data_IF_492487031509
#
_entry.id   IF_492487031509
#
_cell.length_a   1.000
_cell.length_b   1.000
_cell.length_c   1.000
_cell.angle_alpha   90.00
_cell.angle_beta   90.00
_cell.angle_gamma   90.00
#
_symmetry.space_group_name_H-M   'P 1'
#
loop_
_entity.id
_entity.type
_entity.pdbx_description
1 polymer ?
#
# COMPACT_ATOMS: atom_id res chain seq x y z
N UNK A 1 12.74 26.36 3.11
CA UNK A 1 12.69 25.35 1.91
C UNK A 1 11.04 25.70 1.51
N UNK A 2 10.50 26.16 0.23
CA UNK A 2 11.33 26.07 -0.94
C UNK A 2 11.11 27.23 -1.86
N UNK A 3 11.79 27.60 -3.26
CA UNK A 3 12.02 28.66 -3.62
C UNK A 3 10.59 28.94 -4.14
N UNK A 4 10.53 30.47 -4.07
CA UNK A 4 9.43 31.04 -4.49
C UNK A 4 8.52 30.78 -5.90
N UNK A 5 7.65 29.51 -5.45
CA UNK A 5 6.61 29.08 -6.88
C UNK A 5 5.16 29.98 -6.16
N UNK A 6 4.50 30.93 -7.68
CA UNK A 6 3.18 30.51 -7.49
C UNK A 6 2.23 29.40 -7.64
N UNK A 7 1.58 29.29 -6.74
CA UNK A 7 0.93 27.76 -6.47
C UNK A 7 0.10 27.23 -8.21
N UNK A 8 -0.19 28.52 -8.53
CA UNK A 8 -1.65 28.12 -9.25
C UNK A 8 -0.64 27.89 -10.50
N UNK A 9 0.51 28.81 -10.81
CA UNK A 9 1.36 27.95 -12.16
C UNK A 9 2.32 26.57 -11.94
N UNK A 10 2.59 26.04 -10.52
CA UNK A 10 3.05 25.09 -10.15
C UNK A 10 1.90 23.96 -10.70
N UNK A 11 0.32 23.97 -10.13
CA UNK A 11 -0.69 23.17 -10.33
C UNK A 11 -0.49 23.45 -11.92
N UNK A 12 -0.24 24.24 -12.95
CA UNK A 12 -0.27 24.07 -14.30
C UNK A 12 0.72 23.23 -14.76
N UNK A 13 2.18 22.83 -13.75
CA UNK A 13 2.87 22.06 -14.44
C UNK A 13 2.53 21.30 -13.82
N UNK A 14 2.10 20.61 -13.00
CA UNK A 14 1.90 19.26 -12.30
C UNK A 14 0.11 18.83 -12.37
N UNK A 15 -0.07 18.46 -13.45
CA UNK A 15 -1.23 18.00 -13.18
C UNK A 15 -1.86 17.20 -12.09
N UNK A 16 -0.96 16.13 -11.63
CA UNK A 16 -1.12 15.20 -10.45
C UNK A 16 -1.00 16.17 -9.04
N UNK A 17 -0.68 17.45 -8.99
CA UNK A 17 -0.11 18.34 -7.82
C UNK A 17 -1.22 18.20 -6.60
N UNK A 18 -2.57 17.51 -7.08
CA UNK A 18 -3.06 16.65 -6.03
C UNK A 18 -3.16 16.58 -5.15
N UNK A 19 -2.17 15.43 -5.21
CA UNK A 19 -1.49 14.02 -4.52
C UNK A 19 -0.72 14.38 -3.86
N UNK A 20 0.00 15.24 -4.32
CA UNK A 20 1.52 15.20 -3.50
C UNK A 20 1.98 16.87 -3.12
N UNK A 21 2.27 16.85 -1.38
CA UNK A 21 2.10 18.63 -0.83
C UNK A 21 3.36 18.76 -1.06
N UNK A 22 3.44 19.95 -1.97
CA UNK A 22 4.27 20.21 -2.62
C UNK A 22 4.64 21.41 -1.45
N UNK A 23 4.23 22.19 -0.84
CA UNK A 23 4.09 23.06 0.07
C UNK A 23 5.10 22.99 1.39
N UNK A 24 4.76 21.32 1.18
CA UNK A 24 5.49 20.59 2.77
C UNK A 24 7.24 20.31 2.54
N UNK A 25 7.27 19.44 1.06
CA UNK A 25 8.52 18.72 0.79
C UNK A 25 9.16 19.29 -0.16
N UNK A 26 8.39 19.98 -0.93
CA UNK A 26 9.21 21.17 -1.91
C UNK A 26 10.15 20.30 -3.21
N UNK A 27 9.92 21.23 -4.20
CA UNK A 27 10.66 20.80 -5.46
C UNK A 27 11.80 19.94 -5.24
N UNK A 28 12.97 20.34 -4.61
CA UNK A 28 14.44 19.98 -4.50
C UNK A 28 14.09 18.48 -4.34
N UNK A 29 13.05 17.56 -3.93
CA UNK A 29 13.39 16.48 -3.34
C UNK A 29 12.71 15.80 -4.64
N UNK A 30 12.37 16.00 -5.62
CA UNK A 30 12.14 15.40 -6.89
C UNK A 30 13.20 16.24 -7.80
N UNK A 31 13.08 16.97 -7.77
CA UNK A 31 13.88 18.23 -9.12
C UNK A 31 15.76 17.91 -8.62
N UNK A 32 16.05 17.85 -7.30
CA UNK A 32 17.41 17.76 -6.80
C UNK A 32 17.61 19.47 -6.49
N UNK A 33 18.86 20.13 -6.38
CA UNK A 33 19.36 21.13 -5.85
C UNK A 33 19.57 21.60 -4.49
N UNK A 34 19.53 22.43 -4.32
CA UNK A 34 20.39 22.90 -3.02
C UNK A 34 18.97 23.69 -2.40
N UNK A 35 18.31 23.00 -1.66
CA UNK A 35 17.19 23.71 -1.14
C UNK A 35 17.34 25.03 -0.08
N UNK A 36 18.43 24.81 0.84
CA UNK A 36 18.84 26.08 1.44
C UNK A 36 19.87 26.86 1.00
N UNK A 37 19.98 27.03 -0.18
CA UNK A 37 20.84 28.08 -0.82
C UNK A 37 19.82 29.55 -0.69
N UNK A 38 20.10 30.23 -0.29
CA UNK A 38 19.59 31.78 -0.10
C UNK A 38 19.85 32.61 -1.75
N UNK A 39 20.78 32.55 -2.64
CA UNK A 39 20.39 32.41 -4.09
C UNK A 39 19.66 31.68 -5.12
N UNK A 40 19.22 32.14 -5.78
CA UNK A 40 18.43 31.54 -7.15
C UNK A 40 19.46 30.36 -7.54
N UNK A 41 20.37 30.89 -8.52
CA UNK A 41 21.68 30.20 -8.70
C UNK A 41 22.25 29.38 -8.17
N UNK A 42 22.18 28.98 -6.90
CA UNK A 42 22.99 27.78 -6.03
C UNK A 42 21.96 27.30 -5.91
N UNK A 43 20.85 28.02 -5.79
CA UNK A 43 19.39 26.60 -5.44
C UNK A 43 19.27 25.88 -6.23
N UNK A 44 19.46 26.20 -7.72
CA UNK A 44 18.98 25.46 -8.93
C UNK A 44 20.49 24.41 -9.61
N UNK A 45 21.39 24.81 -9.06
CA UNK A 45 22.31 24.16 -9.02
C UNK A 45 22.18 22.56 -9.02
N UNK A 46 22.73 22.11 -9.78
CA UNK A 46 22.54 20.38 -10.21
C UNK A 46 20.89 19.79 -10.20
N UNK A 47 19.93 21.15 -10.75
CA UNK A 47 18.56 20.62 -10.31
C UNK A 47 18.20 19.79 -11.71
N UNK A 48 16.61 19.18 -12.14
CA UNK A 48 16.70 18.09 -13.28
C UNK A 48 15.10 18.70 -13.43
N UNK A 49 15.16 19.69 -14.82
CA UNK A 49 14.33 20.89 -15.21
C UNK A 49 13.39 19.20 -15.70
N UNK A 50 13.45 18.20 -16.30
CA UNK A 50 12.26 17.07 -16.72
C UNK A 50 12.36 15.92 -16.39
N UNK A 51 11.06 15.58 -16.10
CA UNK A 51 10.89 13.90 -16.21
C UNK A 51 11.74 13.35 -16.36
N UNK A 52 12.24 12.91 -17.54
CA UNK A 52 13.11 11.74 -17.71
C UNK A 52 14.50 12.24 -17.31
N UNK A 53 14.83 13.28 -17.22
CA UNK A 53 16.61 13.47 -16.30
C UNK A 53 16.33 12.92 -14.71
N UNK A 54 14.72 12.82 -14.32
CA UNK A 54 14.82 12.14 -12.78
C UNK A 54 14.06 11.06 -12.77
N UNK A 55 13.99 10.32 -13.46
CA UNK A 55 14.15 9.07 -14.26
C UNK A 55 15.29 8.53 -14.41
N UNK A 56 16.23 8.69 -14.94
CA UNK A 56 17.63 8.61 -15.34
C UNK A 56 18.47 8.42 -14.18
N UNK A 57 18.21 9.37 -12.49
CA UNK A 57 18.90 8.68 -11.64
C UNK A 57 18.42 7.80 -10.68
N UNK A 58 17.59 6.85 -10.97
CA UNK A 58 17.17 5.17 -10.72
C UNK A 58 18.11 4.86 -11.72
N UNK A 59 19.83 4.66 -10.65
CA UNK A 59 20.74 4.09 -11.03
C UNK A 59 21.13 2.67 -10.39
N UNK A 60 20.37 2.77 -8.96
CA UNK A 60 20.18 1.63 -7.75
C UNK A 60 19.40 2.03 -7.10
N UNK A 61 19.27 0.80 -5.87
CA UNK A 61 17.56 0.95 -5.09
C UNK A 61 18.04 2.10 -3.86
N UNK A 62 19.05 2.34 -3.94
CA UNK A 62 19.65 3.26 -3.21
C UNK A 62 19.09 4.91 -3.13
N UNK A 63 19.20 5.34 -4.44
CA UNK A 63 18.32 6.29 -5.48
C UNK A 63 17.09 6.67 -4.36
N UNK A 64 15.99 5.16 -4.68
CA UNK A 64 14.68 5.38 -4.25
C UNK A 64 14.68 5.90 -2.40
N UNK A 65 15.08 4.81 -1.92
CA UNK A 65 15.48 5.05 -0.33
C UNK A 65 16.24 6.43 0.15
N UNK A 66 17.32 7.03 -0.41
CA UNK A 66 17.21 7.94 -0.49
C UNK A 66 16.29 9.45 -0.67
N UNK A 67 15.11 8.99 -1.64
CA UNK A 67 14.45 10.03 -2.44
C UNK A 67 12.81 9.49 -0.92
N UNK A 68 12.89 8.39 -0.54
CA UNK A 68 11.57 7.82 0.67
C UNK A 68 12.10 8.52 2.04
N UNK A 69 13.49 8.76 2.37
CA UNK A 69 13.81 9.01 3.45
C UNK A 69 13.98 10.85 3.86
N UNK A 70 14.03 10.92 2.47
CA UNK A 70 14.24 12.76 2.30
C UNK A 70 12.96 13.06 2.92
N UNK A 71 11.63 12.10 1.88
CA UNK A 71 9.87 12.88 2.22
C UNK A 71 9.77 12.34 3.81
N UNK A 72 10.19 11.48 4.15
CA UNK A 72 9.93 10.55 5.69
C UNK A 72 10.20 12.12 6.64
N UNK A 73 11.81 12.38 6.33
CA UNK A 73 12.49 13.40 7.27
C UNK A 73 11.66 14.86 6.88
N UNK A 74 11.07 14.98 6.20
CA UNK A 74 10.27 16.49 6.08
C UNK A 74 8.83 16.46 6.46
N UNK A 75 8.70 15.35 6.57
CA UNK A 75 7.17 15.01 6.95
C UNK A 75 6.87 15.49 8.35
N UNK A 76 5.58 16.39 8.64
CA UNK A 76 5.34 16.83 9.65
C UNK A 76 5.37 15.46 11.00
N UNK A 77 6.01 15.84 12.28
CA UNK A 77 5.67 14.65 12.83
C UNK A 77 4.20 15.29 13.83
N UNK A 78 3.45 13.69 13.84
CA UNK A 78 2.13 13.84 13.87
C UNK A 78 1.72 13.80 15.31
N UNK A 79 0.56 14.78 15.87
CA UNK A 79 0.26 14.95 17.00
C UNK A 79 -0.96 13.63 17.95
N UNK A 80 -0.98 13.20 16.86
CA UNK A 80 -2.40 12.16 16.99
C UNK A 80 -1.38 10.88 16.82
N UNK A 81 -1.40 9.75 17.99
CA UNK A 81 -0.77 8.46 17.58
C UNK A 81 -1.84 7.58 17.26
N UNK A 82 -3.15 7.70 17.19
CA UNK A 82 -3.63 7.18 16.50
C UNK A 82 -4.00 7.08 14.49
N UNK A 83 -3.75 8.57 14.12
CA UNK A 83 -3.60 8.39 12.70
C UNK A 83 -2.65 7.57 11.92
N UNK A 84 -3.46 6.97 11.20
CA UNK A 84 -2.23 6.01 10.48
C UNK A 84 -1.65 7.45 9.40
N UNK A 85 -0.67 7.88 9.28
CA UNK A 85 -0.55 8.95 8.52
C UNK A 85 0.21 7.79 6.94
N UNK A 86 -1.41 8.19 5.87
CA UNK A 86 -1.51 7.97 4.65
C UNK A 86 -0.10 8.47 4.24
N UNK A 87 0.35 9.45 4.86
CA UNK A 87 1.72 10.12 4.56
C UNK A 87 3.19 9.64 4.82
N UNK A 88 2.56 8.03 5.40
CA UNK A 88 4.35 7.28 5.77
C UNK A 88 4.54 6.18 4.71
N UNK A 89 3.53 5.84 3.67
CA UNK A 89 4.10 4.93 2.82
C UNK A 89 4.16 5.81 1.30
N UNK A 90 5.67 6.35 1.57
CA UNK A 90 6.12 6.94 0.41
C UNK A 90 6.28 6.06 -0.86
N UNK A 91 6.36 4.67 -0.92
CA UNK A 91 6.52 3.70 -1.89
C UNK A 91 5.25 3.85 -2.84
N UNK A 92 4.60 4.54 -3.13
CA UNK A 92 3.58 4.67 -3.80
C UNK A 92 4.03 6.13 -4.40
N UNK A 93 4.97 6.19 -4.41
CA UNK A 93 5.21 7.28 -5.43
C UNK A 93 6.91 7.23 -6.03
N UNK A 94 6.77 7.65 -6.88
CA UNK A 94 7.97 7.68 -7.81
C UNK A 94 9.18 8.62 -7.79
N UNK A 95 10.06 8.44 -8.11
CA UNK A 95 11.47 9.89 -8.03
C UNK A 95 10.95 10.96 -8.43
N UNK A 96 9.26 11.11 -9.47
CA UNK A 96 9.06 12.50 -10.02
C UNK A 96 8.13 13.00 -8.71
N UNK A 97 7.61 12.42 -7.95
CA UNK A 97 6.36 12.64 -6.85
C UNK A 97 5.21 12.07 -7.83
N UNK A 98 4.91 11.35 -9.23
CA UNK A 98 3.79 10.71 -9.24
C UNK A 98 3.50 9.58 -8.69
N UNK A 99 2.16 9.26 -8.60
CA UNK A 99 1.93 7.97 -7.99
C UNK A 99 2.92 6.44 -8.98
N UNK A 100 3.73 5.81 -8.35
CA UNK A 100 4.16 4.91 -8.88
C UNK A 100 3.17 3.90 -9.60
N UNK A 101 3.71 3.31 -10.31
CA UNK A 101 2.84 2.51 -11.76
C UNK A 101 3.15 1.30 -11.36
N UNK A 102 1.69 0.40 -10.95
CA UNK A 102 1.37 -0.98 -10.79
C UNK A 102 1.45 -1.77 -12.34
N UNK A 103 2.39 -2.89 -12.45
CA UNK A 103 2.95 -3.13 -13.65
C UNK A 103 2.15 -4.74 -13.71
N UNK A 104 1.33 -5.04 -12.91
CA UNK A 104 0.27 -6.15 -12.84
C UNK A 104 1.09 -7.50 -12.78
N UNK A 105 0.30 -8.72 -11.71
CA UNK A 105 0.89 -9.51 -11.68
C UNK A 105 1.65 -10.34 -13.02
N UNK A 106 1.35 -10.96 -14.01
CA UNK A 106 1.13 -11.21 -15.31
C UNK A 106 3.19 -10.49 -15.79
N UNK A 107 3.15 -9.52 -15.26
CA UNK A 107 5.08 -9.25 -15.37
C UNK A 107 5.42 -9.79 -14.25
N UNK A 108 5.14 -9.86 -13.57
CA UNK A 108 5.99 -10.54 -12.07
C UNK A 108 5.93 -12.28 -12.64
N UNK A 109 4.47 -13.10 -12.81
CA UNK A 109 4.66 -14.01 -13.25
C UNK A 109 5.61 -14.80 -13.97
N UNK A 110 5.89 -13.54 -15.22
CA UNK A 110 6.87 -14.19 -16.70
C UNK A 110 8.28 -15.23 -15.70
N UNK A 111 8.54 -14.76 -14.70
CA UNK A 111 10.28 -15.10 -14.32
C UNK A 111 9.60 -16.01 -12.95
N UNK A 112 8.52 -15.49 -12.11
CA UNK A 112 8.52 -15.96 -11.01
C UNK A 112 7.59 -17.40 -10.60
N UNK A 113 7.04 -17.65 -11.90
CA UNK A 113 6.37 -19.42 -12.32
C UNK A 113 7.53 -20.40 -12.30
N UNK A 114 9.03 -20.04 -12.69
CA UNK A 114 10.25 -20.79 -12.74
C UNK A 114 10.97 -20.66 -11.27
N UNK A 115 11.36 -19.80 -11.21
CA UNK A 115 12.31 -18.94 -10.23
C UNK A 115 11.64 -18.98 -8.46
N UNK A 116 10.37 -19.51 -8.29
CA UNK A 116 10.00 -18.95 -7.10
C UNK A 116 8.59 -19.81 -7.37
N UNK A 117 8.16 -21.08 -7.92
CA UNK A 117 7.43 -21.44 -8.29
C UNK A 117 6.46 -22.15 -7.01
N UNK A 118 6.86 -22.28 -5.99
CA UNK A 118 6.08 -22.92 -4.26
C UNK A 118 5.40 -21.60 -4.01
N UNK A 119 6.18 -20.29 -3.85
CA UNK A 119 5.59 -18.75 -3.71
C UNK A 119 3.79 -18.50 -4.40
N UNK A 120 4.21 -18.88 -5.79
CA UNK A 120 3.30 -18.54 -6.77
C UNK A 120 2.04 -18.81 -6.41
N UNK A 121 2.03 -20.61 -6.76
CA UNK A 121 1.76 -21.65 -6.48
C UNK A 121 0.22 -21.86 -5.45
N UNK A 122 1.27 -20.99 -4.02
CA UNK A 122 0.81 -20.59 -3.01
C UNK A 122 -0.67 -19.88 -3.19
N UNK A 123 0.09 -19.05 -3.45
CA UNK A 123 -0.69 -17.09 -3.81
C UNK A 123 -1.84 -17.53 -5.01
N UNK A 124 -1.50 -17.80 -6.02
CA UNK A 124 -3.08 -18.24 -6.75
C UNK A 124 -3.73 -18.69 -6.33
N UNK A 125 -3.65 -20.01 -5.13
CA UNK A 125 -4.75 -20.37 -4.89
C UNK A 125 -5.23 -19.72 -3.53
N UNK A 126 -4.79 -19.01 -2.49
CA UNK A 126 -5.27 -18.61 -1.58
C UNK A 126 -5.85 -17.06 -1.60
N UNK A 127 -4.94 -16.16 -2.07
CA UNK A 127 -4.69 -14.81 -2.16
C UNK A 127 -5.18 -14.09 -3.04
N UNK A 128 -5.24 -14.40 -4.05
CA UNK A 128 -5.62 -14.00 -5.14
C UNK A 128 -7.38 -14.19 -5.23
N UNK A 129 -7.86 -14.93 -5.20
CA UNK A 129 -9.18 -15.52 -5.01
C UNK A 129 -10.35 -14.96 -3.55
N UNK A 130 -9.24 -14.28 -2.97
CA UNK A 130 -10.02 -13.13 -2.12
C UNK A 130 -11.30 -12.47 -2.23
N UNK A 131 -10.68 -11.40 -3.47
CA UNK A 131 -12.00 -10.74 -4.25
C UNK A 131 -13.37 -11.63 -4.88
N UNK A 132 -13.13 -12.57 -5.23
CA UNK A 132 -14.13 -14.09 -5.22
C UNK A 132 -15.12 -14.18 -4.35
N UNK A 133 -14.60 -14.10 -3.56
CA UNK A 133 -15.36 -14.82 -1.82
C UNK A 133 -16.24 -12.94 -1.41
N UNK A 134 -15.52 -12.03 -1.65
CA UNK A 134 -16.20 -10.78 -1.54
C UNK A 134 -17.53 -10.33 -2.84
N UNK A 135 -16.95 -10.83 -3.91
CA UNK A 135 -18.01 -10.13 -4.80
C UNK A 135 -18.96 -11.23 -4.78
N UNK A 136 -18.98 -12.39 -4.25
CA UNK A 136 -20.34 -13.37 -3.58
C UNK A 136 -21.15 -13.21 -2.62
N UNK A 137 -20.72 -11.68 -1.49
CA UNK A 137 -21.11 -12.03 0.10
C UNK A 137 -21.81 -10.91 -0.62
N UNK A 138 -23.44 -11.60 0.46
CA UNK A 138 -24.85 -10.81 0.47
C UNK A 138 -24.61 -9.34 0.63
N UNK A 139 -23.49 -9.08 1.48
CA UNK A 139 -23.71 -7.03 1.96
C UNK A 139 -22.88 -6.28 0.42
N UNK A 140 -21.81 -6.74 -0.15
CA UNK A 140 -21.83 -6.67 -1.03
C UNK A 140 -22.33 -6.65 -2.75
N UNK A 141 -23.21 -7.81 -2.32
CA UNK A 141 -24.31 -7.66 -3.79
C UNK A 141 -25.00 -6.70 -3.31
N UNK A 142 -25.97 -6.33 -2.30
CA UNK A 142 -26.87 -5.51 -1.73
C UNK A 142 -26.19 -3.92 -1.73
N UNK A 143 -25.13 -4.07 -0.98
CA UNK A 143 -24.37 -3.04 -0.54
C UNK A 143 -24.53 -1.89 -2.00
N UNK A 144 -24.34 -0.49 -1.46
CA UNK A 144 -24.49 1.08 -2.50
C UNK A 144 -22.95 0.85 -3.08
N UNK A 145 -22.66 1.81 -4.13
CA UNK A 145 -21.09 1.92 -4.25
C UNK A 145 -20.14 2.51 -3.21
N UNK A 146 -20.25 3.20 -2.50
CA UNK A 146 -19.96 3.47 -1.23
C UNK A 146 -19.11 2.36 -0.12
N UNK A 147 -19.99 1.83 0.07
CA UNK A 147 -20.24 0.22 0.76
C UNK A 147 -19.33 -0.48 -0.18
N UNK A 148 -19.42 -0.40 -1.72
CA UNK A 148 -18.23 -1.42 -2.06
C UNK A 148 -16.61 -1.19 -2.32
N UNK A 149 -16.62 0.05 -2.40
CA UNK A 149 -15.88 1.11 -2.10
C UNK A 149 -14.44 0.28 -0.73
N UNK A 150 -15.28 0.41 0.36
CA UNK A 150 -14.74 -0.24 1.64
C UNK A 150 -14.25 -1.41 1.45
N UNK A 151 -14.62 -1.98 0.76
CA UNK A 151 -13.88 -3.57 0.57
C UNK A 151 -13.01 -3.23 -0.60
N UNK A 152 -13.41 -2.91 -1.29
CA UNK A 152 -11.96 -2.69 -2.30
C UNK A 152 -10.62 -2.69 -2.07
N UNK A 153 -10.72 -1.53 -1.27
CA UNK A 153 -9.25 -0.90 -0.11
C UNK A 153 -8.44 -2.23 0.31
N UNK A 154 -9.13 -3.22 0.58
CA UNK A 154 -8.56 -4.29 1.00
C UNK A 154 -8.49 -5.84 0.41
N UNK A 155 -9.25 -5.75 -0.97
CA UNK A 155 -9.35 -7.13 -1.41
C UNK A 155 -9.21 -6.87 -3.10
N UNK A 156 -8.65 -6.00 -3.46
CA UNK A 156 -7.87 -5.24 -4.54
C UNK A 156 -6.77 -5.00 -4.50
N UNK A 157 -6.13 -5.21 -5.52
CA UNK A 157 -4.71 -4.35 -5.73
C UNK A 157 -4.58 -2.80 -6.55
N UNK A 158 -3.44 -2.49 -5.20
CA UNK A 158 -3.49 -0.29 -6.16
C UNK A 158 -4.42 -0.08 -6.06
N UNK A 159 -5.73 0.01 -5.03
CA UNK A 159 -6.86 0.73 -4.67
C UNK A 159 -6.19 2.61 -4.52
N UNK A 160 -6.57 3.44 -5.37
CA UNK A 160 -6.75 4.71 -5.10
C UNK A 160 -7.88 4.85 -4.80
N UNK A 161 -8.22 5.85 -3.52
CA UNK A 161 -8.93 6.26 -2.73
C UNK A 161 -9.80 7.54 -2.86
N UNK A 162 -8.82 7.95 -4.28
CA UNK A 162 -9.29 9.89 -4.96
C UNK A 162 -9.71 9.48 -5.88
N UNK A 163 -9.75 8.12 -6.91
CA UNK A 163 -10.49 7.53 -7.82
C UNK A 163 -11.60 6.55 -8.07
N UNK A 164 -11.77 5.93 -7.04
CA UNK A 164 -11.95 4.89 -6.57
C UNK A 164 -11.86 3.47 -7.37
N UNK A 165 -10.65 3.07 -8.07
CA UNK A 165 -10.16 2.33 -9.18
C UNK A 165 -8.81 1.85 -8.33
N UNK A 166 -8.56 0.02 -8.88
CA UNK A 166 -7.92 -0.45 -8.62
C UNK A 166 -7.05 -0.75 -9.74
N UNK A 167 -5.72 -1.05 -9.70
CA UNK A 167 -5.19 -1.52 -10.70
C UNK A 167 -5.44 -3.46 -10.93
N UNK A 168 -5.65 -4.31 -10.34
CA UNK A 168 -5.99 -5.65 -10.22
C UNK A 168 -7.00 -6.18 -9.35
N UNK A 169 -7.59 -7.24 -10.04
CA UNK A 169 -9.21 -7.43 -8.43
C UNK A 169 -7.79 -8.70 -7.59
N UNK A 170 -8.74 -8.51 -6.44
CA UNK A 170 -7.57 -9.52 -5.54
C UNK A 170 -6.26 -8.67 -4.57
N UNK A 171 -6.15 -9.83 -3.68
CA UNK A 171 -4.57 -9.42 -3.41
C UNK A 171 -3.74 -10.22 -4.03
N UNK A 172 -2.74 -9.18 -4.67
CA UNK A 172 -1.94 -10.14 -6.11
C UNK A 172 -0.30 -9.73 -5.46
N UNK A 173 0.74 -9.49 -5.98
CA UNK A 173 1.82 -9.77 -5.67
C UNK A 173 2.42 -8.21 -5.22
N UNK A 174 1.34 -7.01 -5.98
CA UNK A 174 2.20 -5.56 -5.72
C UNK A 174 1.25 -5.55 -4.07
N UNK A 175 0.37 -5.95 -3.73
CA UNK A 175 -0.26 -6.07 -2.93
C UNK A 175 0.11 -5.79 -1.84
N UNK A 176 1.39 -6.68 -1.42
CA UNK A 176 2.97 -6.75 -0.73
C UNK A 176 3.77 -6.30 -1.02
N UNK A 177 4.27 -6.20 -2.41
CA UNK A 177 5.32 -5.82 -2.56
C UNK A 177 5.72 -4.16 -2.78
N UNK A 178 4.21 -3.98 -3.09
CA UNK A 178 4.37 -2.39 -3.63
C UNK A 178 3.91 -2.22 -5.01
N UNK A 179 4.18 -1.33 -5.79
CA UNK A 179 3.87 -0.68 -6.92
C UNK A 179 5.34 -1.43 -7.79
N UNK A 180 5.44 -2.14 -8.77
CA UNK A 180 5.76 -2.66 -9.78
C UNK A 180 6.76 -2.06 -10.49
N UNK A 181 6.60 -0.44 -10.84
CA UNK A 181 7.19 0.40 -12.03
C UNK A 181 8.71 -0.01 -11.55
N UNK A 182 9.28 -0.19 -10.58
CA UNK A 182 11.03 0.40 -9.95
C UNK A 182 11.61 -1.28 -10.30
N UNK A 183 11.27 -2.21 -9.65
CA UNK A 183 11.83 -3.13 -8.96
C UNK A 183 11.72 -3.75 -10.62
N UNK A 184 10.76 -3.98 -11.22
CA UNK A 184 10.57 -4.32 -12.89
C UNK A 184 11.47 -4.06 -13.75
N UNK A 185 11.56 -3.13 -13.49
CA UNK A 185 12.69 -1.56 -14.53
C UNK A 185 14.08 -2.46 -14.28
N UNK A 186 14.38 -2.59 -12.91
CA UNK A 186 15.70 -3.10 -12.39
C UNK A 186 15.52 -4.70 -12.99
N UNK A 187 14.54 -5.60 -13.04
CA UNK A 187 14.60 -7.10 -13.13
C UNK A 187 14.74 -7.19 -15.05
N UNK A 188 14.34 -5.86 -15.34
CA UNK A 188 14.29 -6.11 -17.18
C UNK A 188 16.26 -5.59 -17.42
N UNK A 189 16.08 -4.51 -16.82
CA UNK A 189 17.92 -4.13 -17.27
C UNK A 189 19.09 -4.91 -16.89
N UNK A 190 18.63 -6.13 -16.13
CA UNK A 190 19.62 -7.23 -15.64
C UNK A 190 20.38 -6.90 -14.25
N UNK A 191 19.73 -5.91 -13.59
CA UNK A 191 19.71 -5.28 -12.32
C UNK A 191 18.93 -6.39 -11.17
N UNK A 192 18.28 -7.54 -11.11
CA UNK A 192 17.64 -7.69 -10.51
C UNK A 192 17.51 -7.86 -9.00
N UNK A 193 18.83 -8.03 -8.17
CA UNK A 193 19.36 -7.60 -6.82
C UNK A 193 19.03 -6.04 -6.40
N UNK A 194 19.16 -5.05 -7.43
CA UNK A 194 18.29 -3.76 -7.30
C UNK A 194 16.70 -3.97 -6.73
N UNK A 195 16.33 -4.41 -7.77
CA UNK A 195 14.83 -4.39 -7.80
C UNK A 195 13.99 -5.27 -6.65
N UNK A 196 15.08 -6.47 -6.01
CA UNK A 196 14.74 -7.66 -4.86
C UNK A 196 14.62 -6.17 -3.62
N UNK A 197 15.56 -5.21 -3.31
CA UNK A 197 16.07 -4.30 -2.44
C UNK A 197 15.11 -3.60 -2.51
N UNK A 198 14.29 -3.25 -2.95
CA UNK A 198 12.86 -2.23 -2.83
C UNK A 198 11.64 -3.02 -2.68
N UNK A 199 11.63 -4.21 -3.59
CA UNK A 199 10.59 -5.28 -3.40
C UNK A 199 9.99 -6.03 -1.79
N UNK A 200 11.28 -6.06 -1.16
CA UNK A 200 11.17 -6.28 0.07
C UNK A 200 10.87 -5.21 1.30
N UNK A 201 10.99 -4.00 1.08
CA UNK A 201 10.78 -2.90 1.71
C UNK A 201 9.45 -2.84 2.66
N UNK A 202 8.40 -4.01 2.08
CA UNK A 202 7.09 -4.04 2.47
C UNK A 202 6.26 -5.30 2.78
N UNK A 203 7.60 -5.96 2.99
CA UNK A 203 7.13 -7.66 3.71
C UNK A 203 7.39 -7.36 5.28
N UNK A 204 7.24 -8.79 5.70
CA UNK A 204 6.58 -9.35 6.94
C UNK A 204 8.56 -9.03 7.67
N UNK A 205 8.61 -8.73 9.04
CA UNK A 205 9.93 -8.11 9.55
C UNK A 205 10.41 -6.81 9.08
N UNK A 206 9.71 -6.01 8.29
CA UNK A 206 10.18 -4.50 7.86
C UNK A 206 9.44 -3.74 9.02
N UNK A 207 9.83 -2.45 9.31
CA UNK A 207 8.68 -1.20 9.82
C UNK A 207 7.62 -0.76 9.20
N UNK A 208 6.67 -1.17 7.91
CA UNK A 208 5.94 -1.15 7.07
C UNK A 208 4.87 -2.59 6.96
N UNK A 209 4.39 -3.37 7.87
CA UNK A 209 4.11 -3.96 7.66
C UNK A 209 2.77 -4.15 7.39
N UNK A 210 2.41 -4.80 5.37
CA UNK A 210 1.53 -4.61 4.45
C UNK A 210 0.46 -5.45 5.37
N UNK A 211 0.38 -6.45 6.31
CA UNK A 211 -0.58 -7.27 6.50
C UNK A 211 -2.10 -6.30 7.52
N UNK A 212 -1.12 -5.41 8.06
CA UNK A 212 -2.46 -4.63 9.53
C UNK A 212 -3.53 -3.56 8.69
N UNK A 213 -2.98 -2.84 7.20
CA UNK A 213 -4.08 -2.08 6.46
C UNK A 213 -4.98 -2.84 6.54
N UNK A 214 -4.84 -4.09 6.22
CA UNK A 214 -6.20 -5.20 5.85
C UNK A 214 -6.73 -5.84 7.26
N UNK A 215 -5.83 -6.97 7.94
CA UNK A 215 -6.16 -7.23 8.87
C UNK A 215 -6.01 -6.69 10.21
N UNK A 216 -7.11 -5.56 10.35
CA UNK A 216 -7.46 -4.57 11.50
C UNK A 216 -8.74 -5.37 11.78
N UNK A 217 -8.88 -5.47 13.14
CA UNK A 217 -10.53 -5.53 13.57
C UNK A 217 -11.40 -5.04 13.18
N UNK A 218 -11.47 -3.09 13.32
CA UNK A 218 -12.46 -2.40 12.74
C UNK A 218 -12.90 -2.63 11.18
N UNK A 219 -11.64 -3.07 10.11
CA UNK A 219 -12.16 -3.08 9.02
C UNK A 219 -13.40 -4.12 8.74
N UNK A 220 -13.69 -5.14 9.39
CA UNK A 220 -15.16 -5.55 9.15
C UNK A 220 -16.62 -5.47 10.11
N UNK A 221 -16.50 -3.90 10.39
CA UNK A 221 -17.10 -3.83 11.36
C UNK A 221 -18.67 -2.67 10.75
N UNK A 222 -18.37 -2.06 10.08
CA UNK A 222 -19.18 -2.14 8.92
C UNK A 222 -20.09 -2.77 8.30
N UNK A 223 -19.93 -4.17 7.84
CA UNK A 223 -20.32 -5.67 8.02
C UNK A 223 -21.75 -5.88 9.10
N UNK A 224 -20.87 -5.60 10.41
CA UNK A 224 -21.78 -6.27 11.52
C UNK A 224 -22.88 -4.98 11.57
N UNK A 225 -22.82 -3.93 11.27
CA UNK A 225 -23.76 -3.01 10.86
C UNK A 225 -24.52 -3.52 9.49
N UNK A 226 -24.13 -3.23 8.64
CA UNK A 226 -25.08 -3.51 7.85
C UNK A 226 -26.19 -4.48 7.59
N UNK A 227 -25.28 -5.84 8.67
CA UNK A 227 -26.78 -6.65 9.08
C UNK A 227 -27.16 -6.51 10.05
N UNK A 228 -27.28 -6.02 11.10
CA UNK A 228 -27.84 -5.46 12.48
C UNK A 228 -29.08 -4.70 11.50
N UNK A 229 -28.75 -4.08 11.00
CA UNK A 229 -29.84 -2.74 10.63
C UNK A 229 -30.87 -3.18 9.28
N UNK A 230 -30.47 -4.53 8.89
CA UNK A 230 -31.50 -6.00 7.98
C UNK A 230 -32.23 -7.02 8.97
N UNK A 231 -32.06 -7.17 9.97
CA UNK A 231 -32.42 -8.36 10.90
C UNK A 231 -31.74 -9.61 11.05
N UNK A 232 -30.58 -9.56 10.41
CA UNK A 232 -29.50 -10.68 10.04
C UNK A 232 -28.88 -11.05 11.21
N UNK A 233 -28.12 -11.89 11.19
CA UNK A 233 -27.81 -12.84 12.28
C UNK A 233 -26.21 -12.05 12.63
N UNK A 234 -25.42 -12.12 13.65
CA UNK A 234 -24.15 -11.60 14.19
C UNK A 234 -23.47 -12.65 13.50
N UNK A 235 -23.64 -14.01 13.47
CA UNK A 235 -22.50 -15.18 12.63
C UNK A 235 -22.07 -15.00 11.59
N UNK A 236 -22.27 -14.17 10.87
CA UNK A 236 -21.39 -13.44 10.08
C UNK A 236 -20.15 -12.79 10.24
N UNK A 237 -20.10 -12.03 11.25
CA UNK A 237 -18.84 -11.30 11.52
C UNK A 237 -17.44 -12.10 12.37
N UNK A 238 -17.90 -13.86 11.96
CA UNK A 238 -16.42 -14.49 12.13
C UNK A 238 -16.73 -15.40 11.60
N UNK A 239 -15.88 -14.97 9.88
CA UNK A 239 -15.50 -15.59 9.04
C UNK A 239 -15.20 -17.00 9.52
N UNK A 240 -15.48 -18.13 8.70
CA UNK A 240 -14.99 -19.45 8.53
C UNK A 240 -13.70 -19.72 8.28
N UNK A 241 -13.14 -18.94 8.96
CA UNK A 241 -11.65 -19.10 8.90
C UNK A 241 -10.92 -18.54 10.20
N UNK A 242 -11.65 -17.43 11.30
CA UNK A 242 -11.42 -17.10 12.48
C UNK A 242 -11.12 -18.15 13.61
N UNK A 243 -11.77 -19.31 13.35
CA UNK A 243 -10.93 -20.21 13.93
C UNK A 243 -9.58 -20.43 13.75
N UNK A 244 -8.57 -20.75 14.92
CA UNK A 244 -6.94 -20.53 14.75
C UNK A 244 -7.11 -21.76 14.11
N UNK A 245 -5.93 -22.45 13.28
CA UNK A 245 -5.44 -23.17 12.66
C UNK A 245 -5.34 -23.94 13.85
N UNK A 246 -6.44 -25.40 14.23
CA UNK A 246 -6.04 -26.31 15.57
C UNK A 246 -4.62 -26.68 15.19
N UNK A 247 -3.89 -26.32 16.40
CA UNK A 247 -2.43 -26.70 16.90
C UNK A 247 -2.57 -27.57 17.88
N UNK A 248 -2.92 -28.75 17.31
CA UNK A 248 -3.15 -29.67 18.35
C UNK A 248 -3.74 -29.85 19.81
N UNK A 249 -3.76 -28.75 20.33
CA UNK A 249 -4.31 -28.49 21.73
C UNK A 249 -5.74 -28.36 21.92
N UNK A 250 -6.41 -28.98 21.51
CA UNK A 250 -7.79 -29.09 22.07
C UNK A 250 -8.48 -30.02 21.70
N UNK A 251 -8.02 -31.20 22.36
CA UNK A 251 -9.03 -32.24 23.12
C UNK A 251 -8.83 -33.02 24.27
N UNK A 252 -10.18 -32.04 25.16
CA UNK A 252 -10.49 -33.11 25.98
C UNK A 252 -11.89 -32.02 26.50
N UNK A 253 -12.61 -32.64 25.54
CA UNK A 253 -14.15 -32.87 25.81
C UNK A 253 -14.02 -33.43 27.30
N UNK A 254 -14.31 -32.87 28.24
CA UNK A 254 -14.53 -33.32 29.93
C UNK A 254 -15.59 -31.95 30.29
N UNK A 255 -16.90 -33.11 30.66
CA UNK A 255 -18.44 -32.29 31.15
C UNK A 255 -18.04 -31.06 32.52
N UNK A 256 -18.53 -30.06 32.00
CA UNK A 256 -18.62 -28.94 32.92
C UNK A 256 -19.51 -29.34 34.51
N UNK A 257 -18.43 -29.47 35.08
CA UNK A 257 -18.65 -29.48 36.57
C UNK A 257 -19.31 -27.98 37.06
N UNK A 258 -20.56 -28.24 37.52
CA UNK A 258 -20.58 -26.84 38.28
C UNK A 258 -20.47 -26.35 39.68
N UNK A 259 -19.99 -24.98 39.94
CA UNK A 259 -19.24 -24.47 40.55
C UNK A 259 -20.38 -24.67 42.09
N UNK A 260 -20.05 -24.62 42.81
CA UNK A 260 -20.65 -24.40 44.22
C UNK A 260 -21.33 -23.17 45.00
N UNK A 261 -22.17 -23.13 45.53
CA UNK A 261 -22.89 -21.92 45.87
C UNK A 261 -22.38 -21.56 47.00
N UNK A 262 -22.01 -20.47 47.34
CA UNK A 262 -21.36 -20.35 48.83
C UNK A 262 -22.62 -20.30 49.46
N UNK A 263 -22.88 -19.73 50.76
CA UNK A 263 -23.28 -19.28 52.04
C UNK A 263 -22.47 -18.18 52.68
#
# INVERSE_FOLDING_TARGET
MTCHIDEDKLKAAHPNVKDFPFDIYGCTVCHGGIGRALSEEVAHEGMHYHKRQMELRITSAETMFGFWSELATLTPEESDPSLRLEMGDFKKYSITGDKAVYVGSQKCLKCHKGLTSPHVERWQRIKFKTFEHVKNAPDYIAGNEEYRKTCLKCHTTGYDEATGKYSEEGVTCEACHGAGEVFSYFMEIGKAPEGQKIAKVGTFGTPYNVCGPCHHTRNHEMRLKFFQERGGSDEWFFPQHTTPYKTGFSKNDEAAVPLPKMH
#
